data_IF_631431674191
#
_entry.id   IF_631431674191
#
_cell.length_a   1.000
_cell.length_b   1.000
_cell.length_c   1.000
_cell.angle_alpha   90.00
_cell.angle_beta   90.00
_cell.angle_gamma   90.00
#
_symmetry.space_group_name_H-M   'P 1'
#
loop_
_entity.id
_entity.type
_entity.pdbx_description
1 polymer ?
#
# COMPACT_ATOMS: atom_id res chain seq x y z
N UNK A 1 -34.28 -7.05 -64.48
CA UNK A 1 -34.31 -7.47 -63.04
C UNK A 1 -33.85 -6.20 -62.42
N UNK A 2 -34.67 -6.11 -61.43
CA UNK A 2 -34.78 -4.56 -61.06
C UNK A 2 -33.31 -4.32 -59.69
N UNK A 3 -32.69 -3.78 -59.93
CA UNK A 3 -31.59 -3.19 -59.21
C UNK A 3 -32.24 -2.36 -57.83
N UNK A 4 -33.05 -1.80 -57.77
CA UNK A 4 -33.92 -1.18 -57.10
C UNK A 4 -33.68 -1.42 -55.75
N UNK A 5 -34.29 -3.35 -55.68
CA UNK A 5 -34.14 -3.82 -54.65
C UNK A 5 -32.62 -4.48 -53.83
N UNK A 6 -31.91 -4.26 -54.24
CA UNK A 6 -30.68 -4.63 -54.14
C UNK A 6 -29.88 -3.79 -52.82
N UNK A 7 -30.65 -2.49 -53.13
CA UNK A 7 -29.64 -0.91 -52.23
C UNK A 7 -30.43 -0.95 -50.88
N UNK A 8 -31.86 -1.39 -51.18
CA UNK A 8 -32.42 -1.12 -49.51
C UNK A 8 -31.82 -2.44 -48.78
N UNK A 9 -31.74 -3.86 -49.01
CA UNK A 9 -30.74 -4.54 -48.10
C UNK A 9 -29.27 -4.41 -47.52
N UNK A 10 -28.35 -3.60 -48.36
CA UNK A 10 -27.61 -3.07 -47.92
C UNK A 10 -27.41 -2.21 -47.25
N UNK A 11 -28.33 -0.97 -47.46
CA UNK A 11 -28.62 -0.10 -46.87
C UNK A 11 -29.52 -0.69 -45.25
N UNK A 12 -29.59 -1.27 -44.78
CA UNK A 12 -30.41 -1.81 -43.62
C UNK A 12 -29.44 -2.68 -43.31
N UNK A 13 -28.36 -3.20 -43.84
CA UNK A 13 -27.26 -4.11 -43.27
C UNK A 13 -26.65 -3.32 -42.50
N UNK A 14 -26.27 -2.26 -43.16
CA UNK A 14 -24.83 -0.97 -43.18
C UNK A 14 -25.83 -0.21 -41.86
N UNK A 15 -26.97 -0.22 -41.76
CA UNK A 15 -27.67 0.67 -40.51
C UNK A 15 -27.37 -0.22 -39.08
N UNK A 16 -28.09 -1.60 -39.13
CA UNK A 16 -28.01 -2.63 -38.49
C UNK A 16 -26.20 -2.34 -37.91
N UNK A 17 -25.43 -2.92 -38.40
CA UNK A 17 -24.17 -2.88 -38.21
C UNK A 17 -23.72 -1.41 -37.50
N UNK A 18 -23.98 -0.27 -38.04
CA UNK A 18 -23.87 0.77 -37.08
C UNK A 18 -24.16 0.95 -35.59
N UNK A 19 -25.65 0.53 -36.21
CA UNK A 19 -26.27 0.60 -34.05
C UNK A 19 -25.73 -0.25 -33.30
N UNK A 20 -25.41 -1.78 -34.06
CA UNK A 20 -24.46 -2.91 -32.94
C UNK A 20 -23.25 -2.03 -32.39
N UNK A 21 -22.42 -1.57 -33.75
CA UNK A 21 -21.22 -0.91 -32.82
C UNK A 21 -21.10 0.35 -31.76
N UNK A 22 -22.57 1.13 -32.43
CA UNK A 22 -22.47 2.36 -31.44
C UNK A 22 -23.03 1.61 -29.95
N UNK A 23 -23.63 0.58 -29.66
CA UNK A 23 -24.01 -0.42 -28.36
C UNK A 23 -23.30 -0.51 -27.99
N UNK A 24 -22.22 -1.12 -28.27
CA UNK A 24 -20.35 -1.80 -28.15
C UNK A 24 -19.91 -0.75 -27.02
N UNK A 25 -19.86 0.06 -27.89
CA UNK A 25 -19.00 1.06 -27.50
C UNK A 25 -19.41 1.94 -26.46
N UNK A 26 -20.73 1.53 -25.98
CA UNK A 26 -21.49 2.52 -24.67
C UNK A 26 -21.31 1.40 -23.37
N UNK A 27 -20.58 -0.10 -23.59
CA UNK A 27 -20.43 -0.87 -22.73
C UNK A 27 -19.45 -0.62 -21.63
N UNK A 28 -18.56 -0.01 -22.06
CA UNK A 28 -16.63 0.03 -21.31
C UNK A 28 -17.26 1.18 -20.59
N UNK A 29 -18.26 1.31 -19.57
CA UNK A 29 -17.72 2.27 -18.44
C UNK A 29 -16.61 1.43 -17.75
N UNK A 30 -15.59 2.16 -17.40
CA UNK A 30 -14.06 2.10 -16.53
C UNK A 30 -15.34 1.91 -15.15
N UNK A 31 -14.92 1.05 -14.29
CA UNK A 31 -15.49 1.22 -13.38
C UNK A 31 -14.60 2.24 -12.46
N UNK A 32 -14.93 3.41 -11.83
CA UNK A 32 -14.40 4.02 -11.43
C UNK A 32 -13.48 3.66 -10.54
N UNK A 33 -12.58 3.46 -9.91
CA UNK A 33 -11.47 3.22 -8.57
C UNK A 33 -12.11 3.49 -7.57
N UNK A 34 -12.70 3.32 -6.88
CA UNK A 34 -12.96 4.07 -5.52
C UNK A 34 -12.05 5.56 -4.92
N UNK A 35 -12.56 6.42 -4.57
CA UNK A 35 -11.53 7.47 -4.02
C UNK A 35 -11.28 7.01 -3.03
N UNK A 36 -10.61 6.76 -2.95
CA UNK A 36 -9.69 6.33 -1.25
C UNK A 36 -10.37 7.27 -0.13
N UNK A 37 -10.25 6.51 0.68
CA UNK A 37 -10.47 7.26 2.27
C UNK A 37 -9.60 7.84 2.94
N UNK A 38 -10.14 9.08 3.96
CA UNK A 38 -8.59 10.04 4.57
C UNK A 38 -7.95 9.16 5.09
N UNK A 39 -7.94 7.88 5.76
CA UNK A 39 -7.36 7.07 6.37
C UNK A 39 -6.42 6.42 5.55
N UNK A 40 -7.07 5.60 4.30
CA UNK A 40 -6.03 5.43 3.16
C UNK A 40 -5.19 6.20 2.63
N UNK A 41 -5.65 7.28 2.13
CA UNK A 41 -4.81 8.34 1.37
C UNK A 41 -3.83 8.70 2.64
N UNK A 42 -4.02 8.95 3.78
CA UNK A 42 -2.78 9.17 4.85
C UNK A 42 -1.61 8.17 5.02
N UNK A 43 -2.23 7.06 4.89
CA UNK A 43 -1.60 5.57 5.18
C UNK A 43 -0.43 5.75 3.28
N UNK A 44 -1.09 6.00 2.65
CA UNK A 44 -0.94 5.84 0.80
C UNK A 44 0.34 6.80 1.20
N UNK A 45 0.41 8.04 1.78
CA UNK A 45 1.81 9.36 1.55
C UNK A 45 3.00 8.79 2.51
N UNK A 46 2.11 8.39 3.48
CA UNK A 46 3.08 7.66 4.39
C UNK A 46 4.20 6.22 4.49
N UNK A 47 3.53 5.68 2.73
CA UNK A 47 3.70 4.77 2.78
C UNK A 47 5.07 4.69 1.77
N UNK A 48 4.77 5.96 0.86
CA UNK A 48 5.85 6.55 -0.37
C UNK A 48 6.79 7.61 0.23
N UNK A 49 6.89 7.61 1.35
CA UNK A 49 7.71 9.19 2.09
C UNK A 49 8.87 8.41 2.60
N UNK A 50 9.80 8.85 1.97
CA UNK A 50 11.63 8.98 2.29
C UNK A 50 12.08 9.67 3.38
N UNK A 51 11.42 10.44 3.45
CA UNK A 51 11.65 11.69 4.73
C UNK A 51 11.43 10.84 5.70
N UNK A 52 10.36 9.67 5.90
CA UNK A 52 10.52 8.92 7.53
C UNK A 52 11.68 8.31 7.82
N UNK A 53 12.71 8.11 6.78
CA UNK A 53 13.96 7.18 7.21
C UNK A 53 14.66 8.21 7.89
N UNK A 54 15.82 7.89 8.34
CA UNK A 54 17.00 8.66 9.17
C UNK A 54 18.04 9.12 8.50
N UNK A 55 17.82 8.80 6.96
CA UNK A 55 18.68 9.66 6.23
C UNK A 55 18.16 10.14 4.67
N UNK A 56 16.51 10.20 5.29
CA UNK A 56 15.69 10.60 4.41
C UNK A 56 15.54 9.94 2.49
N UNK A 57 15.82 8.81 2.78
CA UNK A 57 16.34 8.05 1.73
C UNK A 57 15.77 6.53 1.49
N UNK A 58 15.15 5.94 2.37
CA UNK A 58 14.05 4.95 2.20
C UNK A 58 12.57 5.04 2.24
N UNK A 59 11.50 4.60 1.85
CA UNK A 59 10.34 4.45 2.48
C UNK A 59 9.78 3.16 2.72
N UNK A 60 8.69 2.81 2.94
CA UNK A 60 8.12 1.54 3.00
C UNK A 60 7.93 0.89 1.32
N UNK A 61 8.00 2.11 0.34
CA UNK A 61 7.89 1.47 -1.14
C UNK A 61 9.23 1.02 -1.82
N UNK A 62 10.46 1.31 -0.82
CA UNK A 62 11.88 1.51 -1.07
C UNK A 62 11.83 -0.04 -1.72
N UNK A 63 11.42 -1.02 -0.56
CA UNK A 63 11.56 -2.64 -0.07
C UNK A 63 10.28 -3.49 -0.86
N UNK A 64 8.92 -2.71 -0.87
CA UNK A 64 7.61 -2.87 -1.40
C UNK A 64 7.15 -2.06 -2.21
N UNK A 65 7.78 -2.41 -3.81
CA UNK A 65 7.34 -1.50 -4.65
C UNK A 65 6.06 -2.19 -5.54
N UNK A 66 5.28 -1.08 -5.59
CA UNK A 66 3.87 -1.37 -6.50
C UNK A 66 4.38 -2.02 -7.88
N UNK A 67 4.92 -1.55 -8.47
CA UNK A 67 5.24 -2.04 -10.10
C UNK A 67 5.76 -3.40 -10.26
N UNK A 68 6.25 -4.74 -8.92
CA UNK A 68 6.40 -5.32 -8.62
C UNK A 68 5.79 -6.33 -7.56
N UNK A 69 3.99 -5.88 -7.81
CA UNK A 69 3.63 -6.89 -6.49
C UNK A 69 3.86 -6.29 -5.49
N UNK A 70 3.75 -5.38 -4.73
CA UNK A 70 4.80 -4.78 -3.75
C UNK A 70 5.37 -5.44 -2.95
N UNK A 71 6.87 -5.76 -3.51
CA UNK A 71 7.96 -6.83 -2.96
C UNK A 71 9.21 -5.95 -3.42
N UNK A 72 10.17 -6.77 -3.17
CA UNK A 72 11.55 -5.79 -3.45
C UNK A 72 11.73 -5.87 -5.14
N UNK A 73 12.08 -5.12 -5.62
CA UNK A 73 12.17 -4.55 -6.79
C UNK A 73 13.39 -4.89 -7.84
N UNK A 74 14.38 -5.32 -7.12
CA UNK A 74 15.72 -5.02 -7.75
C UNK A 74 16.09 -6.46 -7.89
N UNK A 75 16.23 -6.96 -9.15
CA UNK A 75 16.40 -8.35 -9.58
C UNK A 75 17.93 -8.91 -9.66
N UNK A 76 18.81 -7.94 -9.33
CA UNK A 76 20.00 -8.29 -8.78
C UNK A 76 20.15 -8.59 -7.16
N UNK A 77 19.35 -7.84 -6.59
CA UNK A 77 19.06 -8.49 -4.55
C UNK A 77 18.66 -9.35 -4.62
N UNK A 78 17.32 -9.38 -5.52
CA UNK A 78 16.43 -10.76 -5.22
C UNK A 78 17.46 -12.15 -5.72
N UNK A 79 18.01 -11.91 -6.82
CA UNK A 79 19.30 -13.27 -7.24
C UNK A 79 20.10 -13.97 -6.42
N UNK A 80 20.45 -12.70 -5.06
CA UNK A 80 21.49 -12.96 -4.40
C UNK A 80 20.93 -12.40 -2.42
N UNK A 81 20.24 -13.59 -2.31
CA UNK A 81 20.12 -13.69 -1.15
C UNK A 81 18.45 -12.77 -0.66
N UNK A 82 18.42 -11.89 -1.53
CA UNK A 82 16.94 -10.87 -1.29
C UNK A 82 16.85 -9.92 -0.07
N UNK A 83 18.05 -9.83 0.57
CA UNK A 83 18.01 -9.22 1.48
C UNK A 83 18.33 -7.04 1.02
N UNK A 84 17.21 -6.01 1.38
CA UNK A 84 17.67 -4.93 0.91
C UNK A 84 18.62 -4.17 2.14
N UNK A 85 19.08 -3.17 1.36
CA UNK A 85 19.77 -2.16 2.19
C UNK A 85 18.86 -1.54 2.78
N UNK A 86 19.03 -0.59 3.96
CA UNK A 86 18.81 0.02 5.05
C UNK A 86 18.66 1.62 4.71
N UNK A 87 18.31 2.40 5.14
CA UNK A 87 18.46 4.02 5.77
C UNK A 87 20.28 3.95 5.52
N UNK A 88 20.96 3.72 6.24
CA UNK A 88 22.38 3.15 6.50
C UNK A 88 22.11 2.50 5.60
N UNK A 89 23.30 2.45 4.00
CA UNK A 89 23.03 1.37 2.97
C UNK A 89 24.23 0.35 3.52
N UNK A 90 25.11 0.78 4.29
CA UNK A 90 26.18 -0.40 5.03
C UNK A 90 25.30 -1.38 5.83
N UNK A 91 24.61 -1.30 5.92
CA UNK A 91 23.25 -2.02 7.00
C UNK A 91 22.29 -2.85 5.89
N UNK A 92 22.20 -4.28 6.49
CA UNK A 92 21.20 -5.00 5.77
C UNK A 92 20.27 -5.18 6.51
N UNK A 93 18.78 -5.51 5.75
CA UNK A 93 17.79 -6.25 6.31
C UNK A 93 17.91 -7.67 6.65
N UNK A 94 17.29 -8.39 7.44
CA UNK A 94 17.50 -10.17 7.71
C UNK A 94 16.54 -10.67 7.38
N UNK A 95 15.27 -10.19 6.29
CA UNK A 95 15.02 -10.50 5.93
C UNK A 95 14.32 -10.31 4.05
N UNK A 96 13.85 -11.71 3.54
CA UNK A 96 13.47 -10.73 1.93
C UNK A 96 11.80 -10.06 2.60
N UNK A 97 12.08 -8.78 1.71
CA UNK A 97 9.93 -8.17 1.94
C UNK A 97 9.57 -8.77 0.91
N UNK A 98 8.18 -9.63 2.03
CA UNK A 98 7.19 -10.36 1.19
C UNK A 98 6.44 -9.11 0.55
N UNK A 99 5.12 -9.52 -0.25
CA UNK A 99 4.38 -9.02 -0.98
C UNK A 99 3.87 -8.34 -0.09
N UNK A 100 3.32 -7.14 -0.05
CA UNK A 100 2.31 -5.99 1.31
C UNK A 100 0.90 -5.84 0.44
N UNK A 101 0.39 -6.39 -1.04
CA UNK A 101 -0.41 -6.67 -1.63
C UNK A 101 -1.04 -7.63 -1.10
N UNK A 102 -2.19 -7.69 -0.65
CA UNK A 102 -3.46 -8.29 0.09
C UNK A 102 -2.94 -8.27 1.31
N UNK A 103 -2.03 -8.00 2.00
CA UNK A 103 -1.22 -8.19 3.60
C UNK A 103 -2.45 -7.83 4.52
N UNK A 104 -3.39 -7.64 4.42
CA UNK A 104 -4.54 -6.90 5.37
C UNK A 104 -5.90 -8.21 5.54
N UNK A 105 -5.70 -9.15 4.67
CA UNK A 105 -6.58 -10.41 4.65
C UNK A 105 -6.13 -11.57 5.69
N UNK A 106 -4.69 -10.96 6.26
CA UNK A 106 -4.11 -12.07 6.94
C UNK A 106 -4.91 -12.37 8.53
N UNK A 107 -5.53 -11.18 9.20
CA UNK A 107 -6.35 -11.53 10.14
C UNK A 107 -5.99 -11.59 11.41
N UNK A 108 -6.13 -11.66 12.62
CA UNK A 108 -5.92 -11.97 13.94
C UNK A 108 -5.03 -13.42 14.08
N UNK A 109 -4.26 -13.27 14.51
CA UNK A 109 -3.00 -14.54 14.97
C UNK A 109 -4.23 -15.38 15.96
N UNK A 110 -4.27 -16.71 15.96
CA UNK A 110 -5.39 -17.19 16.45
C UNK A 110 -4.91 -19.14 16.33
N UNK A 111 -4.74 -19.85 17.18
CA UNK A 111 -4.51 -21.21 16.95
C UNK A 111 -6.02 -21.94 16.74
N UNK A 112 -6.41 -22.28 15.34
CA UNK A 112 -7.20 -23.01 15.11
C UNK A 112 -7.09 -24.43 14.47
N UNK A 113 -7.92 -25.43 14.89
CA UNK A 113 -7.85 -26.93 14.26
C UNK A 113 -6.34 -27.19 13.97
N UNK A 114 -5.37 -27.67 15.04
CA UNK A 114 -3.89 -27.79 15.13
C UNK A 114 -2.91 -26.58 14.47
N UNK A 115 -3.22 -25.79 14.07
CA UNK A 115 -2.41 -24.73 13.31
C UNK A 115 -2.43 -23.37 14.10
N UNK A 116 -1.71 -22.74 13.74
CA UNK A 116 -1.72 -21.21 14.07
C UNK A 116 -1.87 -19.97 12.65
N UNK A 117 -2.96 -19.93 12.70
CA UNK A 117 -3.58 -19.11 11.16
C UNK A 117 -3.59 -17.47 12.04
N UNK A 118 -3.14 -16.29 10.37
CA UNK A 118 -3.41 -15.08 10.84
C UNK A 118 -1.82 -14.23 11.37
N UNK A 119 -1.75 -13.17 12.08
CA UNK A 119 -0.57 -12.47 12.06
C UNK A 119 0.30 -12.35 11.27
N UNK A 120 1.01 -11.27 11.56
CA UNK A 120 2.32 -11.09 10.56
C UNK A 120 3.83 -11.09 11.03
N UNK A 121 4.62 -11.04 10.27
CA UNK A 121 6.04 -11.45 10.41
C UNK A 121 6.30 -13.00 10.09
N UNK A 122 7.60 -13.37 9.91
CA UNK A 122 7.38 -14.73 9.62
C UNK A 122 7.18 -14.87 10.96
N UNK A 123 7.03 -15.27 12.08
CA UNK A 123 7.97 -15.41 13.42
C UNK A 123 5.84 -15.37 14.14
N UNK A 124 5.08 -14.48 13.05
CA UNK A 124 3.56 -14.29 13.75
C UNK A 124 3.77 -13.34 15.01
N UNK A 125 4.55 -12.54 15.17
CA UNK A 125 4.64 -11.58 16.91
C UNK A 125 4.10 -10.93 16.58
N UNK A 126 3.65 -10.15 15.44
CA UNK A 126 2.88 -9.05 15.10
C UNK A 126 1.12 -10.04 14.94
N UNK A 127 0.56 -10.30 16.22
CA UNK A 127 -0.74 -10.87 16.27
C UNK A 127 -1.98 -10.05 16.07
N UNK A 128 -2.02 -8.96 16.44
CA UNK A 128 -2.79 -7.61 16.25
C UNK A 128 -3.92 -8.20 17.30
N UNK A 129 -3.00 -8.65 18.54
CA UNK A 129 -3.68 -8.28 20.34
C UNK A 129 -3.62 -6.33 20.69
N UNK A 130 -2.49 -6.09 20.00
CA UNK A 130 -2.44 -4.15 20.40
C UNK A 130 -3.24 -3.71 19.83
N UNK A 131 -2.95 -3.87 18.61
CA UNK A 131 -3.75 -2.26 17.54
C UNK A 131 -5.26 -3.03 17.29
N UNK A 132 -5.72 -4.37 17.22
CA UNK A 132 -6.54 -4.84 16.90
C UNK A 132 -6.53 -5.19 15.15
N UNK A 133 -5.14 -5.34 14.51
CA UNK A 133 -4.70 -5.41 13.06
C UNK A 133 -3.43 -5.51 13.19
N UNK A 134 -2.71 -6.66 12.73
CA UNK A 134 -1.68 -7.44 12.87
C UNK A 134 -0.85 -6.64 11.93
N UNK A 135 -1.52 -6.09 10.67
CA UNK A 135 -0.99 -5.48 9.59
C UNK A 135 -0.06 -4.22 10.19
N UNK A 136 -1.23 -3.29 11.22
CA UNK A 136 -0.80 -2.56 11.89
C UNK A 136 0.39 -2.22 12.78
N UNK A 137 0.20 -3.38 13.45
CA UNK A 137 1.39 -3.97 14.84
C UNK A 137 2.71 -3.78 13.69
N UNK A 138 2.76 -4.52 12.67
CA UNK A 138 3.99 -4.95 11.66
C UNK A 138 4.51 -3.66 11.20
N UNK A 139 3.44 -2.72 10.66
CA UNK A 139 3.68 -1.44 9.64
C UNK A 139 4.93 -0.99 10.61
N UNK A 140 4.55 -0.93 11.85
CA UNK A 140 5.62 -0.19 13.32
C UNK A 140 7.44 -0.48 12.78
N UNK A 141 6.86 -1.79 12.68
CA UNK A 141 8.23 -2.06 13.54
C UNK A 141 9.64 -1.52 12.01
N UNK A 142 9.21 -1.36 10.28
CA UNK A 142 10.86 -0.86 9.99
C UNK A 142 10.68 0.64 10.46
N UNK A 143 9.96 1.28 10.88
CA UNK A 143 10.87 2.60 11.32
C UNK A 143 11.57 2.65 12.21
N UNK A 144 11.23 1.50 13.65
CA UNK A 144 12.41 1.89 14.66
C UNK A 144 13.62 0.64 13.96
N UNK A 145 13.28 -0.28 13.23
CA UNK A 145 14.49 -0.81 13.12
C UNK A 145 15.81 -0.68 12.31
N UNK A 146 17.21 -0.29 12.66
CA UNK A 146 17.73 -0.17 12.54
C UNK A 146 18.75 -0.83 11.48
N UNK A 147 18.38 -2.05 10.80
CA UNK A 147 18.52 -2.43 9.50
C UNK A 147 17.35 -1.90 8.13
N UNK A 148 16.33 -1.49 8.48
CA UNK A 148 15.32 -0.44 8.18
C UNK A 148 15.31 0.99 7.87
N UNK A 149 14.38 1.58 8.19
CA UNK A 149 14.19 2.90 8.51
C UNK A 149 15.40 3.42 9.34
N UNK A 150 15.42 3.07 10.40
CA UNK A 150 16.45 3.25 11.39
C UNK A 150 16.31 4.62 12.18
N UNK A 151 14.90 4.95 12.46
CA UNK A 151 14.97 6.05 13.39
C UNK A 151 14.62 5.13 14.70
N UNK A 152 15.11 6.76 16.01
CA UNK A 152 16.41 6.13 16.97
C UNK A 152 14.39 6.22 18.16
N UNK A 153 13.43 6.99 17.95
CA UNK A 153 12.70 7.08 18.58
C UNK A 153 11.12 7.09 17.94
N UNK A 154 9.97 7.03 18.21
CA UNK A 154 8.58 7.53 17.92
C UNK A 154 8.79 9.16 18.35
N UNK A 155 9.16 9.59 19.10
CA UNK A 155 9.22 11.06 18.43
C UNK A 155 10.23 11.51 17.47
N UNK A 156 11.21 11.21 17.64
CA UNK A 156 11.44 11.55 15.71
C UNK A 156 10.48 11.06 14.88
N UNK A 157 9.74 10.41 14.86
CA UNK A 157 9.14 9.78 13.61
C UNK A 157 7.88 10.25 13.42
N UNK A 158 7.62 11.04 14.74
CA UNK A 158 6.59 12.20 14.95
C UNK A 158 6.56 13.47 14.51
N UNK A 159 8.17 14.00 15.04
CA UNK A 159 8.71 14.96 14.20
C UNK A 159 8.45 15.26 13.20
N UNK A 160 9.36 13.92 12.27
CA UNK A 160 9.11 14.24 11.00
C UNK A 160 8.01 13.96 10.26
N UNK A 161 6.91 13.21 10.34
CA UNK A 161 5.48 13.08 10.11
C UNK A 161 4.87 14.91 10.32
N UNK A 162 5.34 15.48 11.28
CA UNK A 162 5.05 16.88 11.59
C UNK A 162 5.17 17.69 10.67
N UNK A 163 6.73 17.49 10.32
CA UNK A 163 7.26 18.36 9.37
C UNK A 163 6.33 18.08 7.79
N UNK A 164 6.19 17.09 8.03
CA UNK A 164 5.96 16.59 6.21
C UNK A 164 4.34 17.80 5.92
N UNK A 165 3.48 17.00 5.00
CA UNK A 165 2.23 18.26 4.23
C UNK A 165 1.08 17.02 4.77
N UNK A 166 1.32 16.56 6.20
CA UNK A 166 0.16 15.33 6.43
C UNK A 166 -0.98 15.89 7.56
N UNK A 167 -0.45 17.12 8.09
CA UNK A 167 -1.35 17.38 9.43
C UNK A 167 -2.77 17.53 9.49
N UNK A 168 -2.97 18.55 8.10
CA UNK A 168 -4.35 18.92 8.21
C UNK A 168 -4.92 16.71 7.25
N UNK A 169 -4.25 16.28 6.70
CA UNK A 169 -4.99 14.81 6.80
C UNK A 169 -4.79 14.16 7.71
N UNK A 170 -4.07 13.71 8.49
CA UNK A 170 -3.60 13.28 10.09
C UNK A 170 -5.14 14.05 11.36
N UNK A 171 -5.32 15.26 11.33
CA UNK A 171 -6.31 16.10 11.71
C UNK A 171 -7.68 15.46 11.64
N UNK A 172 -7.76 14.96 10.36
CA UNK A 172 -8.99 14.73 9.32
C UNK A 172 -9.20 13.26 9.56
N UNK A 173 -8.27 12.43 10.12
CA UNK A 173 -8.62 10.58 10.23
C UNK A 173 -8.63 10.81 11.98
N UNK A 174 -7.92 11.46 12.57
CA UNK A 174 -7.64 11.35 14.31
C UNK A 174 -8.26 11.77 14.80
N UNK A 175 -8.35 13.67 14.50
CA UNK A 175 -9.24 14.75 15.29
C UNK A 175 -8.30 15.51 15.29
N UNK A 176 -8.85 16.79 15.41
CA UNK A 176 -7.66 18.12 15.43
C UNK A 176 -6.79 18.20 16.51
N UNK A 177 -5.47 18.49 16.40
CA UNK A 177 -4.44 18.23 17.35
C UNK A 177 -4.18 16.80 17.54
N UNK A 178 -4.69 15.47 17.05
CA UNK A 178 -3.90 14.34 17.21
C UNK A 178 -2.61 14.13 17.08
N UNK A 179 -1.99 14.72 16.08
CA UNK A 179 -0.21 15.19 15.93
C UNK A 179 0.32 15.45 16.72
N UNK A 180 0.18 15.12 18.02
CA UNK A 180 0.94 15.56 19.27
C UNK A 180 2.28 14.93 19.46
N UNK A 181 3.22 15.20 19.28
CA UNK A 181 4.61 14.40 19.46
C UNK A 181 5.13 14.41 21.15
N UNK A 182 4.37 15.12 21.98
CA UNK A 182 4.37 14.97 23.69
C UNK A 182 4.02 13.64 23.63
N UNK A 183 2.88 13.07 22.52
CA UNK A 183 2.17 11.67 23.31
C UNK A 183 3.02 10.97 21.82
N UNK A 184 4.30 10.48 21.70
CA UNK A 184 5.10 10.22 20.45
C UNK A 184 4.06 8.73 20.36
N UNK A 185 3.97 8.06 21.42
CA UNK A 185 4.13 6.85 21.43
C UNK A 185 2.59 6.28 21.10
N UNK A 186 1.52 7.23 21.47
CA UNK A 186 0.07 6.82 20.95
C UNK A 186 0.21 7.72 19.52
N UNK A 187 0.80 8.67 19.47
CA UNK A 187 0.92 9.25 17.47
C UNK A 187 1.27 8.22 16.27
N UNK A 188 2.54 7.38 17.36
CA UNK A 188 3.03 6.09 16.71
C UNK A 188 2.21 5.16 16.20
N UNK A 189 0.74 4.37 17.25
CA UNK A 189 0.00 3.65 16.83
C UNK A 189 -1.26 4.33 16.44
N UNK A 190 -0.72 5.32 15.61
CA UNK A 190 -1.73 6.13 14.43
C UNK A 190 -1.16 6.09 12.76
N UNK A 191 0.28 6.43 12.83
CA UNK A 191 1.04 6.35 11.63
C UNK A 191 1.45 5.17 11.39
#
# INVERSE_FOLDING_TARGET
MDMRRNNWFISLVILGSLLVSLAFVQSTRALATPALTPVEQLGKLLFFDENLSKNGNQSCATCHDPAVGYTGPASAINAHGAVYPGSDPTLFGNRKPPAAAYAGESGLLRYENGAWIGGMFWDGRATGDILGDPLAEQAKGPFLNPLEQALTSPEELCNKVKAGTYTALFDQVWGAGALDCTQADAVYDQI
#
